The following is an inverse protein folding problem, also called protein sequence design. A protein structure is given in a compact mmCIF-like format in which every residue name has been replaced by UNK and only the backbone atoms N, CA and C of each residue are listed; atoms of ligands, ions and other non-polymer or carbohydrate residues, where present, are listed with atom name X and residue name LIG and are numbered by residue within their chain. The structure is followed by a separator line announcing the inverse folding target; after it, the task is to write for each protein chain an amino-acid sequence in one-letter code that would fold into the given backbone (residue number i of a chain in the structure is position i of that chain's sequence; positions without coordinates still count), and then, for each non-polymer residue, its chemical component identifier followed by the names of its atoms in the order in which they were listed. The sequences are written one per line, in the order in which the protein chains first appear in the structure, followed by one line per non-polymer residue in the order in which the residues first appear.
data_IF_011193329356
#
_entry.id   IF_011193329356
#
_cell.length_a   1.000
_cell.length_b   1.000
_cell.length_c   1.000
_cell.angle_alpha   90.00
_cell.angle_beta   90.00
_cell.angle_gamma   90.00
#
_symmetry.space_group_name_H-M   'P 1'
#
loop_
_entity.id
_entity.type
_entity.pdbx_description
1 polymer ?
#
# COMPACT_ATOMS: atom_id res chain seq x y z
N UNK A 1 3.51 -7.78 -16.77
CA UNK A 1 3.53 -9.45 -15.85
C UNK A 1 1.99 -9.38 -15.32
N UNK A 2 1.25 -8.09 -14.57
CA UNK A 2 0.10 -8.47 -14.28
C UNK A 2 -1.49 -8.43 -15.67
N UNK A 3 -0.84 -8.93 -16.44
CA UNK A 3 -2.03 -9.25 -17.63
C UNK A 3 -2.38 -10.75 -17.90
N UNK A 4 -1.34 -11.66 -17.28
CA UNK A 4 -2.10 -12.79 -17.82
C UNK A 4 -1.91 -13.34 -16.62
N UNK A 5 -2.37 -13.02 -15.61
CA UNK A 5 -2.99 -14.45 -14.29
C UNK A 5 -4.64 -13.96 -14.21
N UNK A 6 -4.72 -15.06 -15.11
CA UNK A 6 -6.39 -15.75 -15.36
C UNK A 6 -7.22 -15.59 -14.22
N UNK A 7 -7.81 -14.30 -13.48
CA UNK A 7 -9.29 -14.48 -13.01
C UNK A 7 -9.94 -15.69 -12.38
N UNK A 8 -9.08 -15.63 -10.71
CA UNK A 8 -9.63 -15.75 -9.73
C UNK A 8 -10.00 -14.65 -8.55
N UNK A 9 -11.18 -13.94 -9.00
CA UNK A 9 -11.46 -12.39 -9.15
C UNK A 9 -11.25 -11.87 -7.35
N UNK A 10 -9.79 -10.78 -7.20
CA UNK A 10 -9.77 -9.96 -5.85
C UNK A 10 -8.24 -9.45 -6.14
N UNK A 11 -7.64 -10.02 -7.03
CA UNK A 11 -6.10 -9.19 -6.86
C UNK A 11 -5.89 -7.98 -7.98
N UNK A 12 -5.66 -6.52 -6.94
CA UNK A 12 -6.03 -5.23 -7.37
C UNK A 12 -4.81 -5.12 -8.14
N UNK A 13 -5.25 -4.74 -9.52
CA UNK A 13 -4.81 -3.99 -10.25
C UNK A 13 -5.04 -2.92 -10.42
N UNK A 14 -4.32 -1.40 -9.82
CA UNK A 14 -4.84 0.09 -9.78
C UNK A 14 -3.98 0.27 -11.02
N UNK A 15 -4.97 0.94 -11.76
CA UNK A 15 -4.44 1.41 -13.23
C UNK A 15 -3.37 2.33 -12.85
N UNK A 16 -2.58 2.51 -13.69
CA UNK A 16 -1.45 3.40 -13.96
C UNK A 16 -1.91 4.87 -13.78
N UNK A 17 -3.29 5.30 -14.50
CA UNK A 17 -3.14 6.77 -14.50
C UNK A 17 -3.99 6.94 -12.96
N UNK A 18 -4.72 6.23 -12.58
CA UNK A 18 -5.27 6.18 -10.76
C UNK A 18 -4.22 6.38 -9.76
N UNK A 19 -2.95 5.27 -9.97
CA UNK A 19 -2.45 5.44 -9.19
C UNK A 19 -1.63 7.20 -9.32
N UNK A 20 -1.38 7.75 -10.65
CA UNK A 20 -0.71 8.98 -10.93
C UNK A 20 -1.30 9.97 -10.36
N UNK A 21 -2.57 9.96 -10.47
CA UNK A 21 -3.72 11.17 -10.18
C UNK A 21 -3.66 11.19 -8.61
N UNK A 22 -3.88 10.24 -7.78
CA UNK A 22 -3.61 9.62 -6.10
C UNK A 22 -2.40 10.32 -5.81
N UNK A 23 -1.07 9.96 -6.47
CA UNK A 23 0.35 10.49 -6.14
C UNK A 23 0.14 11.87 -6.20
N UNK A 24 -0.22 12.61 -7.33
CA UNK A 24 -0.03 13.74 -7.75
C UNK A 24 -0.69 14.70 -6.54
N UNK A 25 -1.98 14.26 -6.19
CA UNK A 25 -2.72 15.13 -5.29
C UNK A 25 -2.47 15.03 -3.83
N UNK A 26 -1.54 13.46 -3.72
CA UNK A 26 -1.51 13.43 -2.21
C UNK A 26 0.04 14.04 -1.86
N UNK A 27 0.74 14.44 -3.03
CA UNK A 27 1.63 14.89 -2.89
C UNK A 27 1.94 16.17 -3.04
N UNK A 28 0.90 17.28 -3.07
CA UNK A 28 0.26 18.58 -2.09
C UNK A 28 0.44 19.11 -1.29
N UNK A 29 0.20 17.71 -0.24
CA UNK A 29 0.77 18.00 1.42
C UNK A 29 1.61 17.96 1.85
N UNK A 30 2.99 17.69 0.95
CA UNK A 30 4.10 17.65 1.11
C UNK A 30 4.27 16.45 2.67
N UNK A 31 3.82 15.32 2.30
CA UNK A 31 3.67 14.23 3.50
C UNK A 31 5.33 13.57 3.88
N UNK A 32 5.69 13.37 4.54
CA UNK A 32 6.64 12.84 5.47
C UNK A 32 6.85 11.35 6.40
N UNK A 33 5.31 11.19 6.30
CA UNK A 33 5.11 9.92 6.59
C UNK A 33 4.11 9.19 6.29
N UNK A 34 3.61 8.27 5.71
CA UNK A 34 2.68 7.77 4.70
C UNK A 34 2.00 6.57 5.32
N UNK A 35 1.15 5.81 5.31
CA UNK A 35 0.75 4.60 5.60
C UNK A 35 -0.22 3.98 4.72
N UNK A 36 -0.56 2.73 4.12
CA UNK A 36 -1.26 2.01 3.13
C UNK A 36 -1.29 0.58 3.86
N UNK A 37 -3.38 0.45 4.28
CA UNK A 37 -3.26 -0.72 5.25
C UNK A 37 -3.47 -1.53 4.27
N UNK A 38 -3.90 -1.95 2.70
CA UNK A 38 -4.04 -2.21 1.77
C UNK A 38 -2.95 -2.63 0.79
N UNK A 39 -1.89 -2.60 1.23
CA UNK A 39 -1.01 -2.35 0.17
C UNK A 39 -0.56 -3.25 -0.56
N UNK A 40 -0.96 -4.29 -1.32
CA UNK A 40 -0.93 -5.48 -1.80
C UNK A 40 1.06 -5.41 -2.19
N UNK A 41 1.32 -5.15 -3.73
CA UNK A 41 3.01 -5.27 -3.96
C UNK A 41 3.63 -3.80 -3.74
N UNK A 42 2.58 -2.50 -3.08
CA UNK A 42 2.97 -1.51 -3.02
C UNK A 42 3.19 -0.67 -4.20
N UNK A 43 2.70 -0.97 -5.00
CA UNK A 43 2.57 0.05 -6.11
C UNK A 43 1.87 0.99 -5.89
N UNK A 44 1.11 1.66 -5.14
CA UNK A 44 0.63 2.50 -4.88
C UNK A 44 1.27 3.68 -3.75
N UNK A 45 1.70 3.23 -2.63
CA UNK A 45 2.02 3.69 -1.46
C UNK A 45 4.01 4.02 -2.12
N UNK A 46 3.90 3.30 -2.74
CA UNK A 46 6.18 3.77 -3.16
C UNK A 46 5.90 4.47 -4.55
N UNK A 47 5.22 4.69 -5.29
CA UNK A 47 4.64 5.82 -5.92
C UNK A 47 5.18 7.10 -5.76
N UNK A 48 4.81 7.54 -4.19
CA UNK A 48 4.78 8.85 -3.73
C UNK A 48 6.58 8.91 -3.72
N UNK A 49 7.28 7.93 -2.98
CA UNK A 49 8.71 7.91 -3.06
C UNK A 49 9.38 7.65 -4.02
N UNK A 50 8.90 7.61 -5.15
CA UNK A 50 9.56 7.96 -6.62
C UNK A 50 9.32 9.63 -7.20
N UNK A 51 8.17 10.07 -6.65
CA UNK A 51 7.81 11.48 -7.57
C UNK A 51 8.04 12.36 -6.56
N UNK A 52 8.19 12.06 -5.40
CA UNK A 52 8.81 13.22 -4.15
C UNK A 52 9.68 14.04 -4.14
N UNK A 53 10.03 14.80 -4.03
CA UNK A 53 11.13 15.99 -3.96
C UNK A 53 12.02 15.19 -2.23
N UNK A 54 11.12 15.13 -1.70
CA UNK A 54 11.62 14.58 -0.51
C UNK A 54 11.58 12.74 0.32
N UNK A 55 12.13 12.67 1.24
CA UNK A 55 12.38 11.93 1.56
C UNK A 55 10.94 11.02 2.69
N UNK A 56 9.78 10.66 1.45
CA UNK A 56 8.87 10.13 2.64
C UNK A 56 9.20 8.45 3.21
N UNK A 57 8.68 8.50 4.36
CA UNK A 57 8.43 7.04 5.59
C UNK A 57 7.17 6.62 5.02
N UNK A 58 7.43 5.40 5.07
CA UNK A 58 5.90 4.83 4.33
C UNK A 58 6.29 3.24 5.07
N UNK A 59 4.94 3.14 5.74
CA UNK A 59 4.59 2.05 6.74
C UNK A 59 3.41 1.24 5.73
N UNK A 60 3.64 0.09 5.46
CA UNK A 60 2.59 -0.72 4.89
C UNK A 60 1.64 -1.70 5.74
N UNK A 61 0.78 -2.32 5.46
CA UNK A 61 -0.26 -3.76 5.97
C UNK A 61 -0.31 -4.62 4.87
N UNK A 62 -0.10 -6.23 4.85
CA UNK A 62 -0.78 -6.75 3.76
C UNK A 62 -0.78 -7.94 4.15
N UNK A 63 -2.07 -8.97 4.00
CA UNK A 63 -2.76 -9.75 4.40
C UNK A 63 -2.03 -10.98 3.38
N UNK A 64 -2.05 -11.10 2.00
CA UNK A 64 -1.44 -12.21 1.10
C UNK A 64 -0.15 -12.03 1.16
N UNK A 65 0.25 -13.18 1.78
CA UNK A 65 1.80 -13.59 1.48
C UNK A 65 2.73 -12.98 0.18
N UNK A 66 2.36 -13.60 -0.46
CA UNK A 66 2.81 -13.70 -2.26
C UNK A 66 3.01 -11.97 -1.90
N UNK A 67 1.83 -11.42 -2.46
CA UNK A 67 2.15 -9.52 -2.13
C UNK A 67 2.71 -8.93 -1.61
N UNK A 68 2.91 -9.85 -0.01
CA UNK A 68 3.62 -9.07 0.61
C UNK A 68 5.50 -9.27 0.60
N UNK A 69 6.02 -10.37 -0.11
CA UNK A 69 6.98 -10.94 -0.22
C UNK A 69 7.17 -9.83 -1.76
N UNK A 70 6.72 -9.56 -2.52
CA UNK A 70 6.92 -8.42 -3.74
C UNK A 70 7.35 -6.97 -2.75
N UNK A 71 5.81 -6.59 -2.15
CA UNK A 71 6.76 -5.53 -1.57
C UNK A 71 7.67 -5.01 -0.54
N UNK A 72 8.35 -6.19 0.24
CA UNK A 72 9.70 -6.33 0.78
C UNK A 72 10.55 -6.23 -0.41
N UNK A 73 10.54 -7.17 -1.51
CA UNK A 73 11.63 -7.22 -2.50
C UNK A 73 11.30 -5.53 -3.36
N UNK A 74 10.17 -5.20 -3.47
CA UNK A 74 10.26 -3.97 -4.47
C UNK A 74 11.13 -2.78 -3.58
N UNK A 75 10.47 -2.75 -2.30
CA UNK A 75 11.01 -1.41 -1.07
C UNK A 75 12.33 -1.54 -0.73
N UNK A 76 13.46 -3.16 -0.98
CA UNK A 76 14.55 -3.22 -0.79
C UNK A 76 15.29 -2.70 -1.61
N UNK A 77 14.80 -2.85 -3.30
CA UNK A 77 15.34 -2.63 -4.26
C UNK A 77 15.18 -1.06 -5.10
N UNK A 78 14.10 -0.32 -4.47
CA UNK A 78 13.80 1.10 -4.21
C UNK A 78 14.33 1.61 -3.21
N UNK A 79 14.96 1.11 -2.11
CA UNK A 79 15.67 2.18 -0.77
C UNK A 79 15.11 3.08 -0.11
N UNK A 80 13.54 2.13 -0.20
CA UNK A 80 12.42 3.15 0.36
C UNK A 80 12.09 2.83 1.94
N UNK A 81 12.03 4.02 2.92
CA UNK A 81 12.18 3.83 4.03
C UNK A 81 10.63 3.51 4.84
N UNK A 82 10.66 2.84 5.94
CA UNK A 82 9.86 2.34 6.83
C UNK A 82 9.41 1.27 6.91
N UNK A 83 8.35 0.62 7.31
CA UNK A 83 8.14 -0.79 7.49
C UNK A 83 7.25 -1.69 6.66
N UNK A 84 7.27 -2.87 6.76
CA UNK A 84 6.01 -3.57 5.79
C UNK A 84 5.49 -4.63 7.13
N UNK A 85 4.69 -4.77 6.73
CA UNK A 85 3.40 -5.79 8.04
C UNK A 85 3.07 -6.81 7.85
N UNK A 86 3.14 -7.52 7.98
CA UNK A 86 2.31 -8.92 7.24
C UNK A 86 0.99 -9.10 8.49
N UNK A 87 0.35 -8.97 7.69
CA UNK A 87 -1.29 -9.65 8.50
C UNK A 87 -2.99 -8.43 8.12
N UNK A 88 -4.14 -9.23 8.50
CA UNK A 88 -5.05 -8.72 8.36
C UNK A 88 -5.64 -6.95 8.87
N UNK A 89 -5.41 -5.85 8.06
CA UNK A 89 -5.55 -4.96 8.47
C UNK A 89 -6.83 -4.45 9.00
N UNK A 90 -7.73 -5.37 8.85
CA UNK A 90 -9.29 -5.33 9.68
C UNK A 90 -9.21 -5.83 11.02
N UNK A 91 -8.84 -7.09 11.47
CA UNK A 91 -8.70 -7.69 12.60
C UNK A 91 -7.73 -7.18 13.33
N UNK A 92 -6.04 -6.95 13.00
CA UNK A 92 -5.02 -6.60 13.48
C UNK A 92 -4.39 -5.67 12.86
N UNK A 93 -4.24 -4.27 12.66
CA UNK A 93 -4.17 -3.22 12.52
C UNK A 93 -2.98 -2.66 13.51
N UNK A 94 -1.87 -3.01 12.69
CA UNK A 94 -0.87 -2.94 13.56
C UNK A 94 -0.03 -1.61 13.49
N UNK A 95 -0.66 -0.35 12.18
CA UNK A 95 -0.58 1.21 12.66
C UNK A 95 -1.12 1.84 13.28
N UNK A 96 -2.29 1.32 14.23
CA UNK A 96 -3.63 1.97 15.27
C UNK A 96 -2.20 2.96 16.37
N UNK A 97 -1.34 2.80 16.60
CA UNK A 97 -0.60 4.05 17.24
C UNK A 97 0.34 4.75 16.66
N UNK A 98 0.29 5.11 15.56
CA UNK A 98 1.17 6.25 14.63
C UNK A 98 -0.16 6.97 14.49
N UNK A 99 0.18 8.19 13.70
CA UNK A 99 -0.02 9.61 13.75
C UNK A 99 0.76 9.41 12.33
N UNK A 100 0.28 9.61 10.90
CA UNK A 100 0.75 9.83 9.48
C UNK A 100 -0.14 10.96 8.87
N UNK A 101 0.97 11.78 8.13
CA UNK A 101 0.46 12.62 7.48
C UNK A 101 -0.65 12.63 6.12
N UNK A 102 -0.41 11.57 5.49
CA UNK A 102 -1.11 10.23 4.78
C UNK A 102 -1.61 9.23 4.35
N UNK A 103 -2.81 8.82 4.85
CA UNK A 103 -2.95 7.20 4.31
C UNK A 103 -3.62 7.05 3.13
N UNK A 104 -3.22 6.18 2.30
CA UNK A 104 -3.69 6.37 0.69
C UNK A 104 -3.51 4.45 0.83
N UNK A 105 -4.73 4.17 0.13
CA UNK A 105 -4.89 2.64 0.12
C UNK A 105 -5.99 2.55 -1.04
N UNK A 106 -6.18 1.24 -1.72
CA UNK A 106 -6.96 0.54 -2.28
C UNK A 106 -7.54 -0.37 -1.89
N UNK A 107 -8.39 -0.42 -0.65
CA UNK A 107 -9.23 -1.32 0.08
C UNK A 107 -9.43 -2.37 -1.21
N UNK A 108 -9.86 -3.60 -0.63
CA UNK A 108 -9.81 -5.16 -1.23
C UNK A 108 -11.55 -5.37 -1.71
N UNK A 109 -12.14 -4.56 -2.78
CA UNK A 109 -13.77 -4.44 -3.29
C UNK A 109 -14.37 -6.21 -3.11
N UNK A 110 -15.15 -5.96 -2.10
CA UNK A 110 -16.33 -7.46 -2.01
C UNK A 110 -15.52 -8.07 -1.15
N UNK A 111 -14.59 -7.72 -0.10
CA UNK A 111 -14.27 -8.37 1.01
C UNK A 111 -15.35 -8.25 2.00
N UNK A 112 -15.90 -10.13 2.69
CA UNK A 112 -16.66 -9.60 3.63
C UNK A 112 -15.69 -9.39 5.05
N UNK A 113 -16.42 -8.33 5.47
CA UNK A 113 -16.03 -7.93 6.98
C UNK A 113 -15.99 -8.72 8.21
N UNK A 114 -14.76 -9.59 8.76
CA UNK A 114 -14.53 -10.22 10.01
C UNK A 114 -16.08 -9.80 10.93
N UNK A 115 -16.78 -11.00 11.51
CA UNK A 115 -18.02 -10.17 12.34
C UNK A 115 -17.44 -10.15 13.62
N UNK A 116 -17.45 -9.40 14.32
CA UNK A 116 -16.73 -9.12 16.23
C UNK A 116 -17.65 -10.56 17.08
N UNK A 117 -16.80 -11.62 17.22
CA UNK A 117 -16.87 -12.53 17.79
C UNK A 117 -16.82 -11.82 19.36
#
# INVERSE_FOLDING_TARGET
FAENEGKSGGEFYTPKDVNHLVTALGLRYQPKSLCDPFAGAGNTAFSFSNVSKERVCIDTQEVNKDAYFQLIISRVIRGIKGRDFFGDSLSNPIYQKNEYDLIVSFPPFGMKIPKSS
#
